data_IF_879629744690
#
_entry.id   IF_879629744690
#
_cell.length_a   1.000
_cell.length_b   1.000
_cell.length_c   1.000
_cell.angle_alpha   90.00
_cell.angle_beta   90.00
_cell.angle_gamma   90.00
#
_symmetry.space_group_name_H-M   'P 1'
#
loop_
_entity.id
_entity.type
_entity.pdbx_description
1 polymer ?
#
# COMPACT_ATOMS: atom_id res chain seq x y z
N UNK A 1 -16.37 -13.20 -8.40
CA UNK A 1 -16.27 -14.29 -8.37
C UNK A 1 -14.58 -14.72 -8.77
N UNK A 2 -14.30 -14.75 -9.66
CA UNK A 2 -13.44 -15.35 -10.67
C UNK A 2 -11.70 -14.16 -9.81
N UNK A 3 -11.81 -13.82 -9.45
CA UNK A 3 -10.99 -12.49 -8.80
C UNK A 3 -10.31 -12.91 -7.47
N UNK A 4 -11.55 -14.10 -6.33
CA UNK A 4 -11.57 -14.23 -4.78
C UNK A 4 -10.56 -15.46 -4.75
N UNK A 5 -10.92 -16.17 -5.86
CA UNK A 5 -10.84 -18.01 -6.17
C UNK A 5 -9.71 -17.68 -6.76
N UNK A 6 -8.78 -16.77 -7.82
CA UNK A 6 -7.46 -16.39 -8.14
C UNK A 6 -6.69 -15.82 -6.81
N UNK A 7 -7.11 -15.02 -6.04
CA UNK A 7 -6.39 -14.46 -4.87
C UNK A 7 -6.33 -15.84 -3.75
N UNK A 8 -7.14 -16.26 -3.39
CA UNK A 8 -7.35 -17.28 -2.82
C UNK A 8 -6.26 -18.84 -3.36
N UNK A 9 -6.30 -18.76 -4.07
CA UNK A 9 -5.15 -19.85 -5.23
C UNK A 9 -3.66 -19.98 -4.58
N UNK A 10 -3.36 -18.09 -5.14
CA UNK A 10 -2.20 -17.66 -5.08
C UNK A 10 -2.08 -17.78 -3.44
N UNK A 11 -2.80 -17.79 -2.75
CA UNK A 11 -2.53 -17.20 -0.84
C UNK A 11 -1.95 -19.01 -0.66
N UNK A 12 -2.97 -19.95 -1.28
CA UNK A 12 -3.20 -21.11 -1.03
C UNK A 12 -1.60 -21.75 -1.33
N UNK A 13 -0.93 -21.00 -2.38
CA UNK A 13 -0.05 -21.82 -3.07
C UNK A 13 1.26 -20.97 -2.46
N UNK A 14 1.19 -19.62 -1.84
CA UNK A 14 2.04 -19.13 -1.08
C UNK A 14 2.43 -19.84 0.08
N UNK A 15 1.11 -20.15 0.64
CA UNK A 15 1.43 -20.84 2.50
C UNK A 15 1.43 -22.45 2.30
N UNK A 16 1.65 -22.80 0.92
CA UNK A 16 2.00 -24.41 0.62
C UNK A 16 3.62 -24.24 0.42
N UNK A 17 4.42 -23.20 -0.58
CA UNK A 17 5.78 -22.68 -0.58
C UNK A 17 5.99 -22.64 0.88
N UNK A 18 5.50 -21.75 1.43
CA UNK A 18 5.73 -22.01 2.92
C UNK A 18 6.39 -22.75 3.91
N UNK A 19 5.23 -23.58 3.40
CA UNK A 19 5.41 -25.16 4.15
C UNK A 19 6.10 -26.01 3.55
N UNK A 20 6.64 -25.80 2.36
CA UNK A 20 7.77 -26.82 2.07
C UNK A 20 8.90 -26.38 2.39
N UNK A 21 9.22 -25.18 1.77
CA UNK A 21 10.54 -24.27 2.75
C UNK A 21 10.67 -24.76 4.64
N UNK A 22 9.63 -25.00 5.09
CA UNK A 22 9.62 -24.92 6.58
C UNK A 22 10.18 -26.73 6.56
N UNK A 23 9.44 -27.39 5.81
CA UNK A 23 9.64 -29.31 5.87
C UNK A 23 11.08 -29.19 5.64
N UNK A 24 11.49 -28.61 3.91
CA UNK A 24 12.94 -28.77 4.05
C UNK A 24 14.14 -28.34 4.89
N UNK A 25 13.83 -27.61 5.61
CA UNK A 25 14.41 -27.38 7.18
C UNK A 25 14.70 -28.89 8.11
N UNK A 26 13.94 -29.58 7.69
CA UNK A 26 14.28 -31.12 8.40
C UNK A 26 15.52 -31.48 7.66
N UNK A 27 15.68 -31.45 6.45
CA UNK A 27 16.64 -32.10 5.81
C UNK A 27 17.78 -31.88 5.54
N UNK A 28 18.62 -30.42 6.29
CA UNK A 28 19.47 -29.80 6.22
C UNK A 28 20.22 -29.08 5.09
N UNK A 29 19.62 -28.94 3.95
CA UNK A 29 20.52 -28.53 2.60
C UNK A 29 20.78 -27.06 2.56
N UNK A 30 20.59 -26.01 2.85
CA UNK A 30 21.43 -24.80 3.28
C UNK A 30 21.81 -23.82 4.02
N UNK A 31 22.73 -24.64 4.80
CA UNK A 31 23.50 -23.23 6.12
C UNK A 31 24.07 -22.63 5.88
N UNK A 32 24.47 -21.82 4.37
CA UNK A 32 25.14 -21.06 4.10
C UNK A 32 25.05 -19.44 3.44
N UNK A 33 24.40 -19.24 2.52
CA UNK A 33 24.18 -18.02 2.35
C UNK A 33 23.12 -17.04 2.13
N UNK A 34 21.77 -17.38 2.94
CA UNK A 34 20.76 -16.54 3.15
C UNK A 34 20.89 -17.11 4.74
N UNK A 35 20.71 -15.97 5.58
CA UNK A 35 19.96 -16.35 6.76
C UNK A 35 19.08 -16.66 6.74
N UNK A 36 18.16 -17.80 7.48
CA UNK A 36 17.07 -18.08 7.24
C UNK A 36 16.02 -17.44 8.03
N UNK A 37 16.30 -17.08 8.73
CA UNK A 37 15.17 -15.73 9.41
C UNK A 37 15.35 -14.43 8.64
N UNK A 38 16.24 -13.77 7.87
CA UNK A 38 16.09 -12.96 6.78
C UNK A 38 15.15 -13.35 5.50
N UNK A 39 15.24 -14.54 5.03
CA UNK A 39 14.50 -15.01 4.13
C UNK A 39 12.56 -15.41 4.06
N UNK A 40 12.34 -16.13 5.89
CA UNK A 40 11.17 -15.74 6.07
C UNK A 40 10.77 -14.00 6.61
N UNK A 41 11.49 -13.61 6.83
CA UNK A 41 10.97 -12.00 6.81
C UNK A 41 10.44 -11.63 5.20
N UNK A 42 11.38 -12.26 4.60
CA UNK A 42 11.01 -11.12 3.44
C UNK A 42 9.62 -11.83 2.37
N UNK A 43 9.85 -13.34 2.92
CA UNK A 43 8.62 -13.98 2.46
C UNK A 43 7.44 -13.43 2.95
N UNK A 44 7.46 -13.38 4.65
CA UNK A 44 6.26 -12.63 4.84
C UNK A 44 6.28 -11.22 4.34
N UNK A 45 7.16 -10.31 4.16
CA UNK A 45 6.61 -9.28 3.30
C UNK A 45 6.17 -9.28 2.31
N UNK A 46 6.71 -10.07 1.49
CA UNK A 46 6.14 -10.64 0.15
C UNK A 46 4.80 -11.05 0.27
N UNK A 47 4.57 -12.12 1.05
CA UNK A 47 3.43 -12.35 1.05
C UNK A 47 1.73 -11.04 1.65
N UNK A 48 2.75 -10.23 2.56
CA UNK A 48 2.10 -9.15 3.42
C UNK A 48 1.90 -8.13 1.70
N UNK A 49 2.79 -7.62 0.98
CA UNK A 49 2.50 -6.90 -0.27
C UNK A 49 2.11 -7.62 -0.97
N UNK A 50 2.17 -8.64 -1.77
CA UNK A 50 1.23 -9.37 -2.30
C UNK A 50 -0.61 -9.07 -2.29
N UNK A 51 -0.79 -9.62 -0.47
CA UNK A 51 -1.96 -10.11 -0.12
C UNK A 51 -2.23 -8.47 -0.58
N UNK A 52 -1.82 -7.25 -0.10
CA UNK A 52 -2.22 -5.70 -0.45
C UNK A 52 -2.02 -5.09 -1.42
N UNK A 53 -1.67 -5.28 -2.32
CA UNK A 53 -1.86 -5.39 -3.87
C UNK A 53 -2.51 -6.26 -4.41
N UNK A 54 -3.09 -7.55 -4.06
CA UNK A 54 -4.36 -8.05 -4.48
C UNK A 54 -5.63 -7.47 -3.93
N UNK A 55 -5.51 -6.92 -2.79
CA UNK A 55 -6.74 -6.15 -1.68
C UNK A 55 -6.70 -4.81 -2.28
N UNK A 56 -6.03 -3.98 -3.01
CA UNK A 56 -6.03 -2.97 -3.77
C UNK A 56 -6.76 -3.13 -5.05
N UNK A 57 -7.19 -4.35 -5.50
CA UNK A 57 -8.01 -4.80 -6.76
C UNK A 57 -7.42 -4.04 -8.23
N UNK A 58 -7.88 -4.37 -9.18
CA UNK A 58 -7.81 -4.15 -10.27
C UNK A 58 -8.26 -3.06 -10.61
N UNK A 59 -8.67 -2.17 -10.19
CA UNK A 59 -9.24 -0.32 -10.25
C UNK A 59 -7.61 0.40 -10.07
N UNK A 60 -6.74 -0.27 -9.33
CA UNK A 60 -5.68 0.27 -8.82
C UNK A 60 -4.56 -0.17 -9.72
N UNK A 61 -4.48 -0.73 -10.48
CA UNK A 61 -3.36 -1.37 -11.02
C UNK A 61 -2.65 -0.46 -11.93
N UNK A 62 -1.57 -1.07 -11.96
CA UNK A 62 -0.58 -0.06 -12.42
C UNK A 62 -0.57 0.51 -13.80
N UNK A 63 -2.20 -0.25 -14.78
CA UNK A 63 -2.25 0.05 -16.27
C UNK A 63 -3.47 1.21 -15.74
N UNK A 64 -3.89 1.50 -15.03
CA UNK A 64 -5.24 2.44 -15.24
C UNK A 64 -5.22 3.40 -14.68
N UNK A 65 -5.98 4.35 -14.56
CA UNK A 65 -6.59 5.95 -13.98
C UNK A 65 -5.49 6.03 -12.70
N UNK A 66 -4.36 7.60 -12.78
CA UNK A 66 -4.26 8.10 -11.38
C UNK A 66 -5.13 8.72 -10.51
N UNK A 67 -5.68 8.04 -9.59
CA UNK A 67 -6.68 8.39 -8.67
C UNK A 67 -6.23 9.36 -7.28
N UNK A 68 -6.09 10.49 -7.39
CA UNK A 68 -5.13 11.30 -6.09
C UNK A 68 -6.14 11.09 -4.97
N UNK A 69 -5.13 11.07 -3.61
CA UNK A 69 -5.79 10.77 -2.53
C UNK A 69 -5.83 12.13 -1.50
N UNK A 70 -6.94 13.32 -1.90
CA UNK A 70 -6.73 14.38 -1.35
C UNK A 70 -6.71 14.77 -0.13
N UNK A 71 -7.83 14.18 0.09
CA UNK A 71 -7.76 13.87 1.54
C UNK A 71 -8.84 12.45 2.15
N UNK A 72 -8.82 12.44 3.13
CA UNK A 72 -9.67 11.12 4.13
C UNK A 72 -10.68 11.27 4.86
N UNK A 73 -11.83 11.54 4.11
CA UNK A 73 -12.92 11.42 5.03
C UNK A 73 -13.64 9.70 5.81
N UNK A 74 -13.83 9.49 7.04
CA UNK A 74 -14.53 8.74 7.71
C UNK A 74 -15.72 8.33 7.42
N UNK A 75 -15.74 7.26 7.34
CA UNK A 75 -17.27 6.80 6.82
C UNK A 75 -17.87 5.35 7.93
N UNK A 76 -18.47 5.51 8.22
CA UNK A 76 -18.96 4.76 9.43
C UNK A 76 -19.25 3.12 8.88
N UNK A 77 -20.43 3.13 7.40
CA UNK A 77 -20.57 2.14 7.16
C UNK A 77 -19.99 1.45 6.71
N UNK A 78 -18.40 1.80 5.78
CA UNK A 78 -17.73 1.27 5.21
C UNK A 78 -16.75 0.57 6.26
N UNK A 79 -16.49 1.47 7.39
CA UNK A 79 -15.73 1.35 8.94
C UNK A 79 -16.47 0.04 8.88
N UNK A 80 -17.61 0.10 9.23
CA UNK A 80 -18.47 -1.93 9.63
C UNK A 80 -17.66 -2.73 8.99
N UNK A 81 -18.01 -2.45 7.86
CA UNK A 81 -17.78 -3.48 6.44
C UNK A 81 -16.15 -4.00 6.76
N UNK A 82 -15.24 -3.07 7.10
CA UNK A 82 -14.14 -3.14 7.10
C UNK A 82 -13.72 -4.09 8.14
N UNK A 83 -14.51 -3.64 9.26
CA UNK A 83 -14.65 -4.19 10.40
C UNK A 83 -14.15 -5.39 10.67
N UNK A 84 -15.67 -5.96 10.05
CA UNK A 84 -15.86 -7.51 9.83
C UNK A 84 -15.07 -8.41 9.23
N UNK A 85 -14.26 -7.96 8.20
CA UNK A 85 -13.33 -8.54 7.21
C UNK A 85 -12.18 -8.56 7.76
N UNK A 86 -11.71 -7.69 8.93
CA UNK A 86 -10.92 -7.69 9.60
C UNK A 86 -10.58 -8.77 10.49
N UNK A 87 -11.98 -8.85 11.41
CA UNK A 87 -12.19 -9.44 12.21
C UNK A 87 -12.10 -11.32 11.66
N UNK A 88 -12.94 -11.22 10.74
CA UNK A 88 -13.06 -12.84 9.95
C UNK A 88 -11.16 -13.11 9.34
N UNK A 89 -10.76 -12.16 8.93
CA UNK A 89 -9.30 -12.77 8.65
C UNK A 89 -8.38 -12.38 10.02
N UNK A 90 -8.82 -11.90 11.11
CA UNK A 90 -7.95 -12.44 12.27
C UNK A 90 -8.28 -13.23 13.11
N UNK A 91 -9.61 -13.62 12.93
CA UNK A 91 -9.95 -14.87 13.25
C UNK A 91 -9.60 -16.19 12.44
N UNK A 92 -9.47 -16.12 11.34
CA UNK A 92 -8.41 -17.77 10.54
C UNK A 92 -6.98 -16.98 10.95
N UNK A 93 -6.46 -16.03 11.08
CA UNK A 93 -4.73 -15.72 11.17
C UNK A 93 -4.39 -16.77 12.77
N UNK A 94 -5.58 -16.37 13.52
CA UNK A 94 -5.62 -16.87 14.99
C UNK A 94 -5.79 -17.90 15.10
N UNK A 95 -6.74 -18.63 14.39
CA UNK A 95 -7.16 -19.93 14.09
C UNK A 95 -5.71 -21.15 13.84
N UNK A 96 -5.35 -20.77 12.81
CA UNK A 96 -3.81 -20.74 12.23
C UNK A 96 -2.57 -21.44 13.13
N UNK A 97 -2.42 -19.87 13.50
CA UNK A 97 -1.09 -19.65 14.65
C UNK A 97 -0.88 -20.59 16.42
N UNK A 98 -1.88 -21.58 16.23
CA UNK A 98 -1.62 -22.45 17.92
C UNK A 98 -1.61 -23.69 17.37
N UNK A 99 -1.37 -24.24 15.77
CA UNK A 99 -1.15 -25.14 15.37
C UNK A 99 0.30 -25.53 14.74
N UNK A 100 0.86 -24.13 14.50
CA UNK A 100 2.04 -23.39 14.21
C UNK A 100 3.19 -23.36 15.38
N UNK A 101 2.93 -22.65 16.48
CA UNK A 101 3.23 -22.64 17.45
C UNK A 101 2.78 -23.75 18.32
N UNK A 102 4.19 -24.11 19.08
CA UNK A 102 3.56 -24.45 20.20
C UNK A 102 3.04 -24.13 21.75
N UNK A 103 1.79 -23.25 21.47
CA UNK A 103 1.17 -22.24 21.80
C UNK A 103 0.56 -23.84 22.74
N UNK A 104 0.95 -24.38 23.71
CA UNK A 104 0.10 -25.22 24.57
C UNK A 104 -1.37 -24.31 25.02
N UNK A 105 -1.75 -24.53 26.39
CA UNK A 105 -3.37 -24.81 27.32
C UNK A 105 -3.99 -23.28 26.77
N UNK A 106 -3.01 -22.08 26.30
CA UNK A 106 -3.33 -20.69 26.33
C UNK A 106 -3.58 -19.85 24.63
N UNK A 107 -3.83 -21.13 23.51
CA UNK A 107 -3.98 -20.99 22.55
C UNK A 107 -5.00 -19.72 22.14
N UNK A 108 -6.32 -19.47 22.89
CA UNK A 108 -7.51 -18.55 23.00
C UNK A 108 -7.10 -17.32 22.92
N UNK A 109 -5.92 -17.01 23.86
CA UNK A 109 -5.21 -16.03 23.86
C UNK A 109 -4.28 -14.55 22.89
N UNK A 110 -3.74 -15.50 21.91
CA UNK A 110 -3.27 -15.21 20.54
C UNK A 110 -4.68 -15.39 19.42
N UNK A 111 -5.58 -16.18 19.95
CA UNK A 111 -6.58 -16.09 18.86
C UNK A 111 -7.70 -14.59 18.99
N UNK A 112 -7.81 -14.77 20.02
CA UNK A 112 -8.17 -13.39 20.74
C UNK A 112 -7.85 -12.18 20.35
N UNK A 113 -6.67 -12.18 20.46
CA UNK A 113 -5.79 -11.00 20.05
C UNK A 113 -5.76 -10.37 18.47
N UNK A 114 -5.20 -11.79 17.80
CA UNK A 114 -5.43 -11.23 16.57
C UNK A 114 -7.13 -10.78 15.89
N UNK A 115 -8.17 -11.71 16.21
CA UNK A 115 -9.52 -10.89 16.07
C UNK A 115 -9.64 -9.37 16.63
N UNK A 116 -9.03 -9.23 17.57
CA UNK A 116 -9.36 -7.78 17.80
C UNK A 116 -8.74 -6.64 17.25
N UNK A 117 -7.09 -6.93 17.25
CA UNK A 117 -6.27 -6.37 15.85
C UNK A 117 -6.78 -5.96 14.83
N UNK A 118 -7.27 -7.50 14.27
CA UNK A 118 -8.20 -7.63 12.61
C UNK A 118 -9.20 -6.88 12.97
N UNK A 119 -10.07 -6.63 13.89
CA UNK A 119 -11.18 -5.52 13.98
C UNK A 119 -10.54 -4.04 13.67
N UNK A 120 -9.86 -4.41 14.74
CA UNK A 120 -8.97 -2.30 14.57
C UNK A 120 -8.79 -1.89 13.71
N UNK A 121 -7.77 -2.62 13.11
CA UNK A 121 -7.51 -2.56 11.82
C UNK A 121 -8.21 -2.19 10.30
N UNK A 122 -8.85 -3.60 10.23
CA UNK A 122 -10.24 -3.62 9.65
C UNK A 122 -10.82 -2.14 8.97
N UNK A 123 -11.78 -1.98 10.74
CA UNK A 123 -12.20 -1.15 11.20
C UNK A 123 -11.74 0.66 10.03
N UNK A 124 -10.10 0.79 10.64
CA UNK A 124 -9.39 1.64 10.36
C UNK A 124 -9.44 2.04 8.88
N UNK A 125 -9.04 1.08 8.26
CA UNK A 125 -8.49 1.13 6.83
C UNK A 125 -9.82 0.93 5.50
N UNK A 126 -10.72 0.30 6.22
CA UNK A 126 -12.37 0.58 5.49
C UNK A 126 -13.22 1.60 5.98
N UNK A 127 -12.79 2.16 6.45
CA UNK A 127 -13.36 3.77 7.16
C UNK A 127 -12.97 4.68 6.59
N UNK A 128 -11.81 4.80 6.70
CA UNK A 128 -10.79 6.35 6.21
C UNK A 128 -10.91 6.28 4.08
N UNK A 129 -12.00 6.92 4.29
CA UNK A 129 -11.58 6.61 2.56
C UNK A 129 -11.40 8.08 1.61
N UNK A 130 -10.77 7.86 0.58
CA UNK A 130 -10.26 8.91 -0.40
C UNK A 130 -11.36 9.51 -0.68
N UNK A 131 -10.68 10.82 -0.97
CA UNK A 131 -11.49 11.77 -1.32
C UNK A 131 -11.13 12.98 -1.92
N UNK A 132 -11.50 13.66 -3.20
CA UNK A 132 -10.74 14.36 -4.02
C UNK A 132 -11.67 15.37 -4.05
N UNK A 133 -10.50 16.82 -3.70
CA UNK A 133 -11.27 17.99 -4.02
C UNK A 133 -11.39 18.56 -5.36
N UNK A 134 -12.76 19.59 -5.39
CA UNK A 134 -13.07 20.17 -6.72
C UNK A 134 -12.53 21.10 -7.11
N UNK A 135 -12.10 21.62 -6.10
CA UNK A 135 -11.35 23.04 -6.27
C UNK A 135 -9.86 22.83 -6.30
N UNK A 136 -9.73 23.33 -7.31
CA UNK A 136 -7.70 23.28 -7.56
C UNK A 136 -7.20 24.69 -7.95
N UNK A 137 -6.33 25.57 -7.49
CA UNK A 137 -5.85 26.17 -8.07
C UNK A 137 -4.66 26.24 -8.33
N UNK A 138 -3.59 25.02 -8.10
CA UNK A 138 -2.02 25.57 -8.32
C UNK A 138 -1.92 24.00 -8.99
N UNK A 139 -1.35 24.04 -10.09
CA UNK A 139 -1.27 22.84 -11.07
C UNK A 139 -0.43 21.66 -10.24
N UNK A 140 -0.68 20.47 -10.20
CA UNK A 140 -0.11 19.12 -9.50
C UNK A 140 -0.53 19.28 -8.05
N UNK A 141 -1.57 20.47 -7.66
CA UNK A 141 -1.74 20.47 -6.27
C UNK A 141 -2.36 18.97 -5.95
N UNK A 142 -3.09 18.38 -6.40
CA UNK A 142 -3.87 16.73 -6.29
C UNK A 142 -2.68 15.73 -6.16
N UNK A 143 -1.79 15.62 -6.47
CA UNK A 143 -0.67 14.59 -6.38
C UNK A 143 0.63 15.29 -5.15
N UNK A 144 0.25 16.44 -5.12
CA UNK A 144 1.12 16.90 -3.53
C UNK A 144 0.71 16.61 -2.49
N UNK A 145 -0.80 17.00 -2.16
CA UNK A 145 -1.99 16.77 -0.83
C UNK A 145 -1.73 15.11 -1.18
N UNK A 146 -2.14 14.22 -2.07
CA UNK A 146 -1.85 13.23 -1.99
C UNK A 146 -0.32 12.49 -1.49
N UNK A 147 0.63 13.32 -1.87
CA UNK A 147 2.07 12.72 -0.97
C UNK A 147 1.84 13.06 0.34
N UNK A 148 1.64 14.36 0.67
CA UNK A 148 1.30 14.77 2.05
C UNK A 148 0.27 14.27 2.76
N UNK A 149 -1.01 13.51 2.25
CA UNK A 149 -1.51 12.40 2.53
C UNK A 149 -1.27 10.98 3.09
N UNK A 150 -0.70 10.40 2.27
CA UNK A 150 0.56 9.51 1.98
C UNK A 150 1.15 9.36 2.86
N UNK A 151 2.34 10.38 3.48
CA UNK A 151 3.42 10.50 3.98
C UNK A 151 2.60 10.95 5.76
N UNK A 152 1.81 11.07 6.19
CA UNK A 152 1.24 11.83 7.54
C UNK A 152 0.33 10.29 7.57
N UNK A 153 -0.07 9.75 7.01
CA UNK A 153 -0.61 8.34 7.47
C UNK A 153 0.52 7.74 7.48
N UNK A 154 1.55 7.29 6.99
CA UNK A 154 2.73 6.49 7.16
C UNK A 154 3.71 6.58 7.92
N UNK A 155 3.65 7.86 8.75
CA UNK A 155 4.69 8.32 9.53
C UNK A 155 3.30 8.28 10.72
N UNK A 156 2.53 8.87 11.07
CA UNK A 156 1.58 8.16 12.25
C UNK A 156 1.52 7.22 12.97
N UNK A 157 2.14 5.77 11.88
CA UNK A 157 1.34 4.36 11.66
C UNK A 157 2.89 4.18 13.09
N UNK A 158 3.98 4.78 13.03
CA UNK A 158 4.79 4.66 13.98
C UNK A 158 4.37 5.09 15.14
N UNK A 159 3.17 5.53 15.82
CA UNK A 159 2.66 5.72 16.84
C UNK A 159 1.90 4.37 16.97
N UNK A 160 0.85 3.79 16.05
CA UNK A 160 0.39 2.77 16.46
C UNK A 160 1.46 1.41 16.62
N UNK A 161 2.55 0.99 15.97
CA UNK A 161 3.45 -0.02 16.08
C UNK A 161 3.88 0.30 17.22
N UNK A 162 4.29 1.63 17.72
CA UNK A 162 5.12 1.98 19.09
C UNK A 162 4.33 1.52 20.32
N UNK A 163 3.01 1.63 20.33
CA UNK A 163 1.86 1.24 21.54
C UNK A 163 1.33 0.19 21.26
N UNK A 164 1.49 -0.68 19.79
CA UNK A 164 1.19 -1.84 19.80
C UNK A 164 2.21 -3.01 20.86
N UNK A 165 3.77 -1.91 20.54
CA UNK A 165 5.02 -3.13 20.84
C UNK A 165 4.96 -2.63 22.47
N UNK A 166 4.68 -1.93 22.95
CA UNK A 166 4.73 -1.49 24.48
C UNK A 166 4.07 -2.02 24.96
N UNK A 167 2.57 -1.97 24.73
CA UNK A 167 1.75 -2.88 24.93
C UNK A 167 1.95 -4.09 25.09
N UNK A 168 2.35 -5.05 24.05
CA UNK A 168 3.03 -6.05 24.55
C UNK A 168 4.30 -6.17 25.09
N UNK A 169 5.28 -5.23 25.29
CA UNK A 169 6.25 -5.46 26.28
C UNK A 169 6.12 -5.28 27.67
N UNK A 170 5.24 -4.23 28.26
CA UNK A 170 4.83 -4.35 29.50
C UNK A 170 3.51 -5.72 30.09
N UNK A 171 2.44 -6.23 28.68
CA UNK A 171 1.87 -7.26 29.10
C UNK A 171 2.98 -8.76 29.36
N UNK A 172 4.15 -8.66 29.30
CA UNK A 172 5.01 -9.99 29.35
C UNK A 172 4.72 -11.01 27.94
N UNK A 173 4.12 -10.34 26.66
CA UNK A 173 4.23 -11.28 25.38
C UNK A 173 4.59 -11.49 24.88
N UNK A 174 6.34 -10.40 25.20
CA UNK A 174 7.75 -10.56 24.36
C UNK A 174 8.37 -11.62 24.37
N UNK A 175 8.01 -11.79 25.80
CA UNK A 175 8.91 -12.92 26.33
C UNK A 175 8.21 -14.44 26.31
N UNK A 176 6.84 -14.58 25.75
CA UNK A 176 5.91 -15.64 25.92
C UNK A 176 6.71 -16.28 24.43
N UNK A 177 7.37 -17.63 24.63
CA UNK A 177 7.80 -18.99 23.73
C UNK A 177 7.20 -18.80 22.59
N UNK A 178 5.91 -18.58 21.93
CA UNK A 178 5.35 -18.45 20.72
C UNK A 178 5.23 -16.89 20.14
N UNK A 179 6.03 -15.63 21.15
CA UNK A 179 6.51 -14.27 20.25
C UNK A 179 7.42 -14.35 20.82
N UNK A 180 8.58 -15.41 20.94
CA UNK A 180 9.93 -15.29 21.28
C UNK A 180 10.09 -15.03 19.41
N UNK A 181 10.32 -13.74 18.84
CA UNK A 181 11.17 -13.46 17.74
C UNK A 181 12.41 -13.17 18.56
N UNK A 182 13.22 -14.65 18.35
CA UNK A 182 14.67 -15.07 19.15
C UNK A 182 15.42 -13.81 18.85
N UNK A 183 16.54 -13.66 19.66
CA UNK A 183 17.56 -12.96 20.14
C UNK A 183 18.05 -12.13 19.74
N UNK A 184 17.04 -11.71 17.95
CA UNK A 184 17.91 -10.55 17.44
C UNK A 184 16.98 -9.60 17.48
N UNK A 185 17.52 -8.40 18.17
CA UNK A 185 17.60 -6.92 17.91
C UNK A 185 17.01 -6.15 16.84
N UNK A 186 16.98 -6.47 16.04
CA UNK A 186 16.43 -6.04 14.47
C UNK A 186 15.07 -6.43 14.10
N UNK A 187 14.09 -7.05 14.76
CA UNK A 187 12.60 -7.00 14.05
C UNK A 187 12.01 -5.87 13.82
N UNK A 188 12.30 -4.81 14.40
CA UNK A 188 11.65 -3.40 15.19
C UNK A 188 11.62 -2.79 13.96
N UNK A 189 12.75 -2.64 13.27
CA UNK A 189 12.82 -1.79 12.13
C UNK A 189 12.26 -2.25 10.43
N UNK A 190 12.59 -3.40 10.55
CA UNK A 190 11.69 -3.85 9.15
C UNK A 190 10.09 -4.54 9.65
N UNK A 191 9.51 -4.45 10.36
CA UNK A 191 8.41 -4.30 10.85
C UNK A 191 7.67 -2.79 10.60
N UNK A 192 8.37 -1.96 10.70
CA UNK A 192 8.74 -0.50 10.89
C UNK A 192 8.21 -0.55 9.28
N UNK A 193 9.47 -0.51 8.72
CA UNK A 193 9.36 0.04 7.52
C UNK A 193 8.57 -0.75 6.37
N UNK A 194 8.21 -2.10 6.86
CA UNK A 194 7.14 -2.31 5.84
C UNK A 194 5.87 -2.10 6.28
N UNK A 195 5.38 -1.75 7.58
CA UNK A 195 4.27 -1.07 7.41
C UNK A 195 4.00 0.62 7.06
N UNK A 196 5.11 1.37 7.00
CA UNK A 196 4.92 2.79 6.64
C UNK A 196 4.90 2.47 5.24
N UNK A 197 5.61 1.71 4.17
CA UNK A 197 5.52 1.34 3.05
C UNK A 197 4.42 0.54 2.42
N UNK A 198 4.15 0.06 3.11
CA UNK A 198 2.31 -0.48 3.16
C UNK A 198 1.44 0.68 2.71
N UNK A 199 1.47 1.48 3.93
CA UNK A 199 0.66 2.37 4.05
C UNK A 199 0.59 3.67 3.49
N UNK A 200 1.65 3.97 3.32
CA UNK A 200 2.51 4.70 2.08
C UNK A 200 1.33 4.52 1.20
N UNK A 201 1.59 3.57 -0.07
CA UNK A 201 1.37 2.87 -1.31
C UNK A 201 -0.11 3.18 -1.01
N UNK A 202 -0.76 2.22 -0.04
CA UNK A 202 -2.52 2.43 0.38
C UNK A 202 -3.12 3.89 0.66
N UNK A 203 -2.17 4.92 1.00
CA UNK A 203 -3.30 6.07 0.99
C UNK A 203 -2.52 7.12 0.18
N UNK A 204 -1.99 6.67 -1.15
CA UNK A 204 -2.20 7.43 -2.39
C UNK A 204 -0.62 7.85 -2.91
N UNK A 205 0.27 6.72 -1.77
CA UNK A 205 1.78 6.89 -2.96
C UNK A 205 2.26 6.53 -3.56
N UNK A 206 0.87 5.20 -3.98
CA UNK A 206 1.21 4.61 -5.64
C UNK A 206 0.90 5.32 -6.64
N UNK A 207 -0.25 6.44 -6.82
CA UNK A 207 -0.54 7.27 -7.49
C UNK A 207 0.57 8.57 -7.34
N UNK A 208 1.07 8.87 -6.57
CA UNK A 208 2.41 9.57 -6.78
C UNK A 208 3.61 8.84 -7.45
N UNK A 209 3.77 7.52 -7.08
CA UNK A 209 4.72 6.85 -8.12
C UNK A 209 4.34 7.18 -9.59
N UNK A 210 3.27 6.15 -9.85
CA UNK A 210 2.78 6.68 -11.31
C UNK A 210 2.98 7.58 -11.87
N UNK A 211 2.60 8.58 -11.30
CA UNK A 211 2.41 10.02 -11.60
C UNK A 211 4.04 10.72 -12.43
N UNK A 212 4.96 10.42 -11.13
CA UNK A 212 6.06 10.69 -11.62
C UNK A 212 6.87 9.83 -12.73
N UNK A 213 6.59 8.39 -12.80
CA UNK A 213 6.96 7.54 -13.50
C UNK A 213 6.55 7.78 -14.87
N UNK A 214 5.05 7.68 -14.72
CA UNK A 214 4.79 8.53 -16.28
C UNK A 214 5.50 9.88 -16.94
N UNK A 215 5.48 10.78 -15.74
CA UNK A 215 6.52 11.65 -16.38
C UNK A 215 7.57 11.50 -16.77
N UNK A 216 8.94 10.70 -16.38
CA UNK A 216 9.91 10.43 -16.40
C UNK A 216 9.50 9.77 -18.00
N UNK A 217 9.21 8.75 -17.69
CA UNK A 217 8.79 8.03 -19.46
C UNK A 217 8.42 8.90 -20.72
N UNK A 218 7.21 9.78 -20.73
CA UNK A 218 7.33 10.97 -21.64
C UNK A 218 8.42 11.61 -21.96
N UNK A 219 8.94 12.15 -21.05
CA UNK A 219 9.57 12.95 -21.14
C UNK A 219 11.10 12.11 -21.47
N UNK A 220 11.68 10.99 -21.12
CA UNK A 220 12.87 10.28 -21.97
C UNK A 220 12.61 9.92 -23.22
N UNK A 221 11.08 9.69 -24.15
CA UNK A 221 10.41 9.57 -25.01
C UNK A 221 10.81 10.99 -26.12
N UNK A 222 11.17 11.86 -25.23
CA UNK A 222 10.50 13.30 -25.94
C UNK A 222 9.58 13.64 -26.46
N UNK A 223 8.43 13.53 -25.92
CA UNK A 223 6.96 13.67 -26.20
C UNK A 223 6.64 14.59 -24.81
N UNK A 224 7.23 15.17 -23.99
CA UNK A 224 7.07 16.28 -22.76
C UNK A 224 8.17 16.46 -22.31
N UNK A 225 8.50 17.87 -22.04
CA UNK A 225 9.25 19.01 -21.49
C UNK A 225 8.77 18.25 -19.68
N UNK A 226 10.56 18.49 -19.16
CA UNK A 226 10.51 17.87 -17.86
C UNK A 226 9.63 18.66 -17.00
N UNK A 227 9.72 20.48 -17.47
CA UNK A 227 8.41 21.05 -16.73
C UNK A 227 8.08 21.73 -17.43
N UNK A 228 7.22 20.71 -17.15
CA UNK A 228 5.61 20.90 -17.88
C UNK A 228 5.20 22.62 -17.90
N UNK A 229 4.88 22.62 -16.69
CA UNK A 229 4.69 23.43 -15.59
C UNK A 229 5.14 25.04 -16.74
N UNK A 230 6.58 25.32 -16.63
CA UNK A 230 7.36 26.66 -17.44
C UNK A 230 6.75 26.50 -18.48
N UNK A 231 6.59 25.41 -19.41
CA UNK A 231 6.52 25.29 -20.76
C UNK A 231 5.04 25.51 -21.30
N UNK A 232 4.01 25.20 -20.09
CA UNK A 232 2.89 25.71 -20.57
C UNK A 232 2.46 27.16 -20.18
N UNK A 233 3.17 28.20 -19.00
CA UNK A 233 3.28 28.93 -19.08
C UNK A 233 3.60 29.79 -19.73
N UNK A 234 4.80 29.24 -20.53
CA UNK A 234 5.55 30.30 -21.72
C UNK A 234 4.72 30.43 -23.07
N UNK A 235 4.02 29.33 -23.40
CA UNK A 235 2.40 29.16 -23.92
C UNK A 235 1.61 30.14 -23.88
N UNK A 236 1.16 30.01 -22.39
CA UNK A 236 0.66 31.07 -21.63
C UNK A 236 0.75 32.90 -22.42
N UNK A 237 2.30 32.94 -22.20
CA UNK A 237 2.48 34.08 -22.23
C UNK A 237 2.76 34.25 -24.06
N UNK A 238 2.71 33.62 -25.05
CA UNK A 238 2.63 33.94 -25.85
C UNK A 238 0.91 33.73 -26.60
N UNK A 239 -0.06 33.61 -25.42
CA UNK A 239 -1.69 33.85 -25.81
C UNK A 239 -1.54 32.58 -26.41
N UNK A 240 -1.18 30.80 -26.61
CA UNK A 240 -1.13 30.00 -27.15
C UNK A 240 -2.74 29.35 -25.78
N UNK A 241 -2.29 29.11 -24.68
CA UNK A 241 -2.88 29.06 -23.71
C UNK A 241 -3.86 29.81 -22.56
N UNK A 242 -4.57 29.47 -22.15
CA UNK A 242 -5.15 30.20 -20.39
C UNK A 242 -5.19 29.34 -19.56
N UNK A 243 -5.20 29.83 -18.72
CA UNK A 243 -4.89 29.26 -17.06
C UNK A 243 -6.60 29.10 -16.86
N UNK A 244 -7.36 28.07 -16.41
CA UNK A 244 -8.25 27.64 -15.81
C UNK A 244 -8.22 26.66 -14.38
N UNK A 245 -8.38 27.55 -13.49
CA UNK A 245 -7.83 27.11 -12.25
C UNK A 245 -6.07 26.40 -12.26
N UNK A 246 -5.99 25.10 -12.45
CA UNK A 246 -5.24 24.34 -11.81
C UNK A 246 -4.94 23.83 -13.38
N UNK A 247 -5.89 23.72 -14.41
CA UNK A 247 -5.58 23.33 -15.61
C UNK A 247 -5.21 24.35 -16.52
N UNK A 248 -4.55 23.93 -17.40
CA UNK A 248 -4.06 24.78 -19.17
C UNK A 248 -5.04 24.24 -20.28
N UNK A 249 -5.55 25.41 -20.86
CA UNK A 249 -6.70 25.08 -21.79
C UNK A 249 -6.17 25.78 -23.42
N UNK A 250 -6.66 25.69 -24.49
CA UNK A 250 -6.18 26.34 -25.38
C UNK A 250 -7.15 27.25 -25.62
N UNK A 251 -6.23 28.81 -25.83
CA UNK A 251 -7.08 30.40 -25.52
C UNK A 251 -8.32 30.06 -26.91
N UNK A 252 -7.78 29.23 -27.86
CA UNK A 252 -8.57 28.88 -29.13
C UNK A 252 -8.61 27.75 -29.51
N UNK A 253 -10.25 27.32 -29.63
CA UNK A 253 -10.67 25.96 -30.10
C UNK A 253 -9.61 25.54 -31.45
N UNK A 254 -10.07 26.04 -32.50
CA UNK A 254 -9.19 25.79 -33.50
C UNK A 254 -8.00 25.74 -33.57
N UNK A 255 -6.84 26.43 -32.45
CA UNK A 255 -5.47 26.00 -32.61
C UNK A 255 -5.32 24.38 -32.07
N UNK A 256 -6.13 24.13 -30.84
CA UNK A 256 -6.65 22.36 -30.44
C UNK A 256 -6.78 21.96 -31.60
N UNK A 257 -7.72 21.97 -32.59
CA UNK A 257 -8.11 21.17 -33.08
C UNK A 257 -7.34 21.09 -34.32
N UNK A 258 -6.40 21.80 -34.97
CA UNK A 258 -4.75 22.00 -35.83
C UNK A 258 -3.82 21.21 -35.34
N UNK A 259 -3.81 20.99 -33.78
CA UNK A 259 -2.64 20.34 -33.48
C UNK A 259 -2.90 18.73 -33.14
N UNK A 260 -4.50 18.84 -32.76
CA UNK A 260 -5.11 17.32 -32.53
C UNK A 260 -5.19 16.32 -33.79
N UNK A 261 -4.82 17.15 -34.29
CA UNK A 261 -5.41 16.74 -36.08
C UNK A 261 -4.34 15.41 -36.69
N UNK A 262 -4.47 14.91 -37.07
CA UNK A 262 -3.84 13.89 -37.24
C UNK A 262 -2.38 14.59 -38.48
N UNK A 263 -1.12 14.86 -38.30
CA UNK A 263 -0.58 15.22 -39.87
C UNK A 263 -0.67 14.50 -40.66
N UNK A 264 -1.17 15.52 -42.13
CA UNK A 264 -0.80 15.20 -43.03
C UNK A 264 0.47 14.93 -43.36
N UNK A 265 1.05 14.00 -43.28
CA UNK A 265 2.80 14.22 -43.48
C UNK A 265 3.26 14.59 -44.54
N UNK A 266 4.06 15.52 -44.37
CA UNK A 266 4.84 15.96 -45.81
C UNK A 266 6.12 15.85 -45.10
#
# INVERSE_FOLDING_TARGET
MKSLLSTGLWSFVALAAVTILWDSKKMGWWEYVIDNTLLLHLLWNGVGIALLVGAMGRNRSISYSINTVESLRWSLGNAWQGALLGLLGGLVVGCVLPFISSLGDRWWIPFLGFAIVGLGIGGILGGLKPHVLQTKTVPNQGIRLSLRMASLVALNALWLVAIVVGIAWEGDFVYHPAFRVGDYYVPGLGHFTATVTTLFLWFGGLDVIKHYVLRAVLNGSGQTPWNLVRFLEQARSLNLMQRAGSAYIFAHRRLLEHLAAPGQAR
#
